data_IF_637945714844
#
_entry.id   IF_637945714844
#
_cell.length_a   1.000
_cell.length_b   1.000
_cell.length_c   1.000
_cell.angle_alpha   90.00
_cell.angle_beta   90.00
_cell.angle_gamma   90.00
#
_symmetry.space_group_name_H-M   'P 1'
#
loop_
_entity.id
_entity.type
_entity.pdbx_description
1 polymer ?
#
# COMPACT_ATOMS: atom_id res chain seq x y z
N UNK A 1 5.19 -35.23 3.59
CA UNK A 1 3.79 -34.63 3.10
C UNK A 1 4.15 -33.63 4.11
N UNK A 2 4.06 -32.08 3.56
CA UNK A 2 4.21 -31.15 4.28
C UNK A 2 2.95 -30.33 4.60
N UNK A 3 2.38 -30.12 3.21
CA UNK A 3 1.02 -29.68 2.97
C UNK A 3 0.44 -29.85 1.82
N UNK A 4 -1.15 -29.81 2.04
CA UNK A 4 -1.90 -30.41 0.49
C UNK A 4 -3.01 -28.67 0.56
N UNK A 5 -3.16 -28.10 -0.75
CA UNK A 5 -3.81 -27.41 -1.60
C UNK A 5 -5.09 -28.22 -2.69
N UNK A 6 -6.47 -27.77 -2.16
CA UNK A 6 -7.49 -28.22 -2.71
C UNK A 6 -7.85 -27.36 -3.75
N UNK A 7 -7.49 -27.77 -5.26
CA UNK A 7 -8.35 -26.77 -6.24
C UNK A 7 -9.53 -27.08 -6.93
N UNK A 8 -9.82 -25.87 -7.21
CA UNK A 8 -12.27 -26.16 -7.40
C UNK A 8 -12.33 -27.19 -8.26
N UNK A 9 -11.05 -28.00 -9.28
CA UNK A 9 -11.54 -28.87 -9.93
C UNK A 9 -11.62 -30.46 -8.83
N UNK A 10 -11.27 -30.38 -7.54
CA UNK A 10 -11.47 -31.17 -6.27
C UNK A 10 -10.38 -32.03 -6.40
N UNK A 11 -9.66 -32.03 -7.08
CA UNK A 11 -8.43 -32.45 -6.97
C UNK A 11 -7.45 -31.82 -6.00
N UNK A 12 -6.37 -32.26 -5.08
CA UNK A 12 -5.42 -32.36 -3.99
C UNK A 12 -3.98 -32.13 -4.71
N UNK A 13 -3.39 -30.53 -4.61
CA UNK A 13 -1.71 -30.67 -4.58
C UNK A 13 -0.95 -31.20 -3.55
N UNK A 14 0.15 -31.72 -3.50
CA UNK A 14 0.40 -32.29 -2.49
C UNK A 14 2.03 -31.47 -2.48
N UNK A 15 2.68 -31.20 -1.18
CA UNK A 15 3.86 -31.05 -0.69
C UNK A 15 4.16 -31.51 0.10
N UNK A 16 5.71 -32.41 -0.56
CA UNK A 16 6.30 -33.52 -0.74
C UNK A 16 7.89 -33.32 0.08
N UNK A 17 8.33 -33.84 0.78
CA UNK A 17 9.75 -33.75 2.19
C UNK A 17 10.37 -34.86 1.26
N UNK A 18 11.23 -35.42 0.63
CA UNK A 18 11.66 -36.78 0.48
C UNK A 18 12.67 -36.72 2.00
N UNK A 19 12.65 -38.03 2.30
CA UNK A 19 13.27 -38.71 3.22
C UNK A 19 14.47 -38.69 3.06
N UNK A 20 14.90 -39.18 2.51
CA UNK A 20 16.73 -39.26 2.12
C UNK A 20 17.33 -38.04 1.77
N UNK A 21 16.97 -37.09 0.47
CA UNK A 21 18.01 -36.18 0.04
C UNK A 21 17.15 -34.54 0.95
N UNK A 22 16.25 -34.95 1.49
CA UNK A 22 15.70 -33.44 2.34
C UNK A 22 14.96 -32.86 1.23
N UNK A 23 15.21 -32.95 0.13
CA UNK A 23 14.55 -32.24 -1.32
C UNK A 23 12.86 -31.83 -0.79
N UNK A 24 12.59 -30.75 -1.27
CA UNK A 24 10.68 -30.31 -1.01
C UNK A 24 10.32 -29.84 -2.22
N UNK A 25 9.29 -30.75 -2.90
CA UNK A 25 8.72 -30.85 -3.89
C UNK A 25 7.08 -29.91 -4.21
N UNK A 26 7.46 -28.58 -4.13
CA UNK A 26 6.15 -27.88 -4.52
C UNK A 26 5.33 -28.10 -6.01
N UNK A 27 4.06 -28.31 -5.98
CA UNK A 27 3.25 -28.53 -7.64
C UNK A 27 3.10 -27.61 -7.98
N UNK A 28 3.84 -26.07 -7.47
CA UNK A 28 3.77 -25.01 -8.23
C UNK A 28 4.61 -24.25 -8.45
N UNK A 29 4.93 -23.10 -8.75
CA UNK A 29 5.72 -21.85 -8.84
C UNK A 29 5.45 -20.57 -7.52
N UNK A 30 6.39 -20.46 -6.56
CA UNK A 30 6.33 -20.17 -5.52
C UNK A 30 6.65 -17.94 -6.20
N UNK A 31 7.12 -17.66 -6.97
CA UNK A 31 7.19 -16.73 -8.09
C UNK A 31 5.94 -16.21 -8.89
N UNK A 32 5.53 -17.24 -9.44
CA UNK A 32 4.22 -17.09 -10.38
C UNK A 32 3.30 -16.84 -9.14
N UNK A 33 2.77 -17.65 -8.00
CA UNK A 33 2.19 -17.67 -7.29
C UNK A 33 2.28 -15.92 -6.63
N UNK A 34 3.01 -15.83 -6.44
CA UNK A 34 3.49 -14.23 -5.63
C UNK A 34 2.77 -13.29 -6.61
N UNK A 35 3.52 -12.78 -7.71
CA UNK A 35 3.00 -12.10 -9.05
C UNK A 35 1.47 -12.40 -9.44
N UNK A 36 0.98 -13.54 -9.20
CA UNK A 36 -0.34 -13.58 -9.58
C UNK A 36 -1.52 -12.49 -8.20
N UNK A 37 -0.65 -12.97 -6.83
CA UNK A 37 -1.32 -12.09 -5.75
C UNK A 37 -1.34 -10.38 -6.72
N UNK A 38 0.18 -10.33 -6.38
CA UNK A 38 0.22 -8.85 -6.55
C UNK A 38 0.05 -8.11 -7.95
N UNK A 39 0.25 -8.09 -8.87
CA UNK A 39 -0.87 -8.14 -10.30
C UNK A 39 -2.46 -8.83 -10.02
N UNK A 40 -2.87 -8.71 -9.37
CA UNK A 40 -4.21 -8.94 -9.42
C UNK A 40 -4.81 -10.05 -10.73
N UNK A 41 -4.15 -11.07 -10.85
CA UNK A 41 -4.16 -11.96 -11.92
C UNK A 41 -5.84 -12.92 -11.38
N UNK A 42 -5.35 -12.87 -10.20
CA UNK A 42 -6.62 -13.70 -9.67
C UNK A 42 -8.00 -13.11 -9.77
N UNK A 43 -8.33 -11.49 -10.40
CA UNK A 43 -9.53 -10.99 -10.69
C UNK A 43 -10.49 -11.73 -12.25
N UNK A 44 -9.31 -12.44 -12.54
CA UNK A 44 -9.82 -13.29 -13.84
C UNK A 44 -10.76 -14.24 -13.12
N UNK A 45 -10.65 -14.68 -12.35
CA UNK A 45 -11.44 -15.88 -11.67
C UNK A 45 -12.63 -15.60 -10.82
N UNK A 46 -12.33 -14.44 -9.81
CA UNK A 46 -13.33 -13.75 -8.64
C UNK A 46 -14.41 -13.28 -9.06
N UNK A 47 -15.63 -13.20 -8.65
CA UNK A 47 -17.52 -12.96 -8.25
C UNK A 47 -16.95 -11.89 -7.74
N UNK A 48 -15.95 -10.58 -8.30
CA UNK A 48 -16.00 -9.31 -7.88
C UNK A 48 -16.97 -8.60 -8.67
N UNK A 49 -18.37 -8.00 -7.81
CA UNK A 49 -18.92 -6.66 -7.74
C UNK A 49 -18.73 -5.81 -9.07
N UNK A 50 -18.25 -5.70 -10.28
CA UNK A 50 -17.52 -5.12 -10.51
C UNK A 50 -18.98 -4.54 -12.17
N UNK A 51 -18.62 -3.62 -12.09
CA UNK A 51 -19.60 -2.76 -13.60
C UNK A 51 -18.92 -3.95 -14.88
N UNK A 52 -19.72 -3.90 -15.44
CA UNK A 52 -19.63 -4.15 -16.89
C UNK A 52 -19.05 -3.24 -17.92
N UNK A 53 -18.35 -2.63 -18.58
CA UNK A 53 -17.94 -1.56 -19.18
C UNK A 53 -18.88 -0.53 -20.20
N UNK A 54 -19.76 -1.32 -20.94
CA UNK A 54 -21.59 -1.14 -20.91
C UNK A 54 -22.15 -0.28 -19.82
N UNK A 55 -21.79 -0.98 -18.60
CA UNK A 55 -22.90 -0.45 -17.31
C UNK A 55 -22.33 0.63 -16.65
N UNK A 56 -20.35 0.72 -16.21
CA UNK A 56 -19.74 2.15 -16.21
C UNK A 56 -20.08 2.69 -17.44
N UNK A 57 -19.87 3.04 -18.54
CA UNK A 57 -20.43 4.20 -19.41
C UNK A 57 -21.61 4.53 -19.50
N UNK A 58 -22.96 3.58 -19.22
CA UNK A 58 -23.82 3.82 -18.56
C UNK A 58 -24.32 5.11 -17.34
N UNK A 59 -23.57 4.34 -16.26
CA UNK A 59 -23.63 5.04 -14.83
C UNK A 59 -22.67 6.40 -15.38
N UNK A 60 -21.68 6.65 -16.32
CA UNK A 60 -21.03 7.78 -16.16
C UNK A 60 -21.91 8.68 -17.09
N UNK A 61 -22.93 8.14 -18.03
CA UNK A 61 -23.96 8.94 -18.54
C UNK A 61 -24.75 10.00 -18.08
N UNK A 62 -25.35 8.56 -16.87
CA UNK A 62 -26.54 8.65 -16.03
C UNK A 62 -25.93 9.58 -14.93
N UNK A 63 -25.01 9.73 -14.52
CA UNK A 63 -24.36 10.37 -13.30
C UNK A 63 -24.30 11.92 -13.37
N UNK A 64 -24.23 12.55 -14.25
CA UNK A 64 -24.22 13.98 -14.35
C UNK A 64 -25.85 14.38 -14.30
N UNK A 65 -26.77 13.49 -14.73
CA UNK A 65 -28.40 13.76 -14.26
C UNK A 65 -29.05 13.62 -12.89
N UNK A 66 -28.45 13.27 -12.11
CA UNK A 66 -28.65 12.84 -10.95
C UNK A 66 -27.97 13.64 -9.87
N UNK A 67 -28.73 13.77 -8.95
CA UNK A 67 -27.53 14.53 -7.70
C UNK A 67 -26.55 13.45 -7.10
N UNK A 68 -25.71 13.89 -6.52
CA UNK A 68 -24.89 13.37 -5.94
C UNK A 68 -25.04 12.67 -4.65
N UNK A 69 -25.87 12.66 -4.10
CA UNK A 69 -26.85 12.14 -2.65
C UNK A 69 -27.25 11.56 -3.56
N UNK A 70 -28.02 11.00 -4.43
CA UNK A 70 -28.69 9.99 -5.01
C UNK A 70 -27.94 8.87 -4.86
N UNK A 71 -26.94 9.18 -5.56
CA UNK A 71 -25.68 8.07 -5.73
C UNK A 71 -25.05 7.42 -4.88
N UNK A 72 -24.36 8.32 -3.84
CA UNK A 72 -24.12 7.89 -2.27
C UNK A 72 -25.66 6.96 -1.41
N UNK A 73 -26.58 7.48 -2.15
CA UNK A 73 -27.64 6.62 -0.95
C UNK A 73 -27.79 5.57 -1.93
N UNK A 74 -27.88 5.42 -3.02
CA UNK A 74 -27.64 4.31 -4.14
C UNK A 74 -26.47 3.32 -3.67
N UNK A 75 -25.25 3.55 -3.55
CA UNK A 75 -23.99 3.16 -3.36
C UNK A 75 -24.01 2.60 -1.64
N UNK A 76 -24.22 3.43 -1.12
CA UNK A 76 -24.36 3.13 0.24
C UNK A 76 -26.01 1.82 0.37
N UNK A 77 -26.70 1.46 -0.15
CA UNK A 77 -27.68 0.35 -0.12
C UNK A 77 -27.24 -0.87 -0.89
N UNK A 78 -26.86 -0.74 -1.85
CA UNK A 78 -25.47 -1.81 -2.35
C UNK A 78 -24.85 -2.50 -1.59
N UNK A 79 -23.95 -1.66 -0.57
CA UNK A 79 -22.51 -2.29 -0.18
C UNK A 79 -23.95 -2.43 1.49
N UNK A 80 -24.34 -2.12 1.98
CA UNK A 80 -24.87 -2.26 3.15
C UNK A 80 -25.97 -4.05 2.79
N UNK A 81 -26.46 -4.13 1.83
CA UNK A 81 -27.39 -5.56 1.45
C UNK A 81 -26.70 -6.83 0.48
N UNK A 82 -24.78 -5.99 0.06
CA UNK A 82 -23.74 -6.60 0.00
C UNK A 82 -23.32 -7.90 1.08
N UNK A 83 -23.01 -8.95 0.76
CA UNK A 83 -21.56 -9.30 1.56
C UNK A 83 -20.41 -8.95 0.59
N UNK A 84 -19.40 -8.42 1.38
CA UNK A 84 -18.08 -8.51 0.96
C UNK A 84 -17.48 -9.29 0.40
N UNK A 85 -16.40 -9.58 -0.43
CA UNK A 85 -16.20 -10.58 -1.07
C UNK A 85 -15.19 -11.61 -0.78
N UNK A 86 -15.31 -12.61 -0.83
CA UNK A 86 -14.23 -14.20 0.21
C UNK A 86 -13.17 -14.06 -0.53
N UNK A 87 -12.83 -13.49 -1.20
CA UNK A 87 -11.01 -12.95 -1.62
C UNK A 87 -11.31 -11.31 -2.37
N UNK A 88 -10.11 -11.05 -2.61
CA UNK A 88 -9.45 -10.74 -1.07
C UNK A 88 -10.57 -10.37 0.02
N UNK A 89 -10.13 -10.52 1.43
CA UNK A 89 -10.70 -10.53 2.10
C UNK A 89 -10.63 -9.21 2.80
N UNK A 90 -11.59 -8.42 3.51
CA UNK A 90 -11.97 -7.17 3.38
C UNK A 90 -11.87 -6.80 5.27
N UNK A 91 -11.24 -5.83 5.90
CA UNK A 91 -10.14 -5.06 5.69
C UNK A 91 -8.51 -5.89 5.44
N UNK A 92 -8.46 -6.97 5.77
CA UNK A 92 -6.86 -7.63 5.87
C UNK A 92 -7.31 -8.85 5.17
N UNK A 93 -6.39 -8.99 4.07
CA UNK A 93 -5.79 -10.60 3.27
C UNK A 93 -4.46 -10.72 4.06
N UNK A 94 -4.74 -12.12 3.92
CA UNK A 94 -3.49 -12.54 4.62
C UNK A 94 -3.06 -13.78 3.63
N UNK A 95 -3.04 -13.75 2.38
CA UNK A 95 -2.76 -14.47 1.16
C UNK A 95 -1.23 -14.17 0.66
N UNK A 96 -0.85 -13.23 0.75
CA UNK A 96 0.44 -13.23 0.62
C UNK A 96 1.45 -13.59 1.63
N UNK A 97 1.04 -12.68 3.00
CA UNK A 97 1.56 -13.54 4.25
C UNK A 97 1.88 -14.70 4.38
N UNK A 98 0.58 -15.37 3.79
CA UNK A 98 0.67 -17.43 4.45
C UNK A 98 1.55 -17.67 3.26
N UNK A 99 1.86 -16.89 1.96
CA UNK A 99 2.61 -17.76 0.73
C UNK A 99 4.31 -17.39 1.43
N UNK A 100 3.98 -16.46 1.96
CA UNK A 100 5.90 -15.52 2.18
C UNK A 100 6.32 -16.77 3.10
N UNK A 101 5.01 -16.89 4.41
CA UNK A 101 5.50 -17.91 5.40
C UNK A 101 5.82 -19.47 4.96
N UNK A 102 5.17 -19.52 3.97
CA UNK A 102 5.26 -21.23 3.19
C UNK A 102 6.46 -21.48 2.64
N UNK A 103 6.68 -20.32 1.88
CA UNK A 103 8.11 -20.39 0.94
C UNK A 103 9.22 -20.44 2.12
N UNK A 104 9.53 -19.66 3.53
CA UNK A 104 10.43 -20.02 4.24
C UNK A 104 10.19 -21.24 5.13
N UNK A 105 8.84 -21.57 5.25
CA UNK A 105 9.04 -23.22 5.91
C UNK A 105 9.88 -24.11 5.11
N UNK A 106 9.63 -23.90 3.49
CA UNK A 106 10.04 -24.72 2.47
C UNK A 106 11.84 -24.98 2.47
N UNK A 107 12.19 -23.21 2.38
CA UNK A 107 13.47 -23.33 2.82
C UNK A 107 14.16 -23.73 3.82
N UNK A 108 13.57 -23.40 4.88
CA UNK A 108 13.78 -24.12 6.17
C UNK A 108 14.07 -26.04 5.94
N UNK A 109 13.09 -26.46 5.45
CA UNK A 109 13.12 -28.15 5.36
C UNK A 109 13.62 -28.73 4.35
N UNK A 110 14.03 -27.34 3.29
CA UNK A 110 15.09 -28.23 2.30
C UNK A 110 16.52 -28.25 2.88
N UNK A 111 17.04 -26.89 3.73
CA UNK A 111 18.12 -26.69 4.47
C UNK A 111 18.53 -27.79 5.71
N UNK A 112 17.34 -28.54 5.84
CA UNK A 112 17.13 -29.14 7.37
C UNK A 112 17.66 -28.10 8.36
N UNK A 113 16.98 -26.90 8.50
CA UNK A 113 17.26 -25.71 9.83
C UNK A 113 16.07 -25.80 10.52
N UNK A 114 16.46 -25.19 11.50
CA UNK A 114 15.02 -25.00 12.44
C UNK A 114 15.15 -23.45 12.42
N UNK A 115 16.32 -23.02 11.85
CA UNK A 115 16.07 -20.92 11.28
C UNK A 115 16.90 -20.65 11.15
N UNK A 116 17.00 -19.34 9.67
CA UNK A 116 17.87 -18.86 8.98
C UNK A 116 17.58 -17.38 8.99
N UNK A 117 18.88 -16.55 8.83
CA UNK A 117 18.90 -15.22 8.53
C UNK A 117 18.16 -14.33 7.26
N UNK A 118 17.65 -13.19 7.28
CA UNK A 118 17.42 -12.82 6.10
C UNK A 118 17.44 -11.12 6.79
N UNK A 119 17.27 -10.76 5.57
CA UNK A 119 16.97 -8.82 5.08
C UNK A 119 15.91 -8.35 6.08
N UNK A 120 16.14 -7.85 7.20
CA UNK A 120 14.96 -7.37 7.86
C UNK A 120 14.10 -6.45 6.92
N UNK A 121 13.12 -6.81 6.93
CA UNK A 121 12.14 -5.65 5.95
C UNK A 121 12.07 -4.17 6.34
N UNK A 122 12.71 -3.54 7.42
CA UNK A 122 12.48 -2.09 7.56
C UNK A 122 13.93 -1.60 8.39
N UNK A 123 14.38 -0.32 8.60
CA UNK A 123 15.32 0.27 8.80
C UNK A 123 15.45 -0.11 10.32
N UNK A 124 16.84 -0.42 11.19
CA UNK A 124 17.17 -1.12 12.19
C UNK A 124 16.67 -1.91 12.69
N UNK A 125 15.57 -1.96 14.12
CA UNK A 125 14.67 -2.94 14.61
C UNK A 125 13.63 -2.70 14.47
N UNK A 126 12.95 -1.54 13.46
CA UNK A 126 12.10 -1.54 13.47
C UNK A 126 10.68 -2.37 12.79
N UNK A 127 9.62 -2.25 13.25
CA UNK A 127 8.59 -3.36 12.94
C UNK A 127 7.96 -3.39 11.58
N UNK A 128 7.42 -2.00 12.10
CA UNK A 128 6.66 -1.83 10.54
C UNK A 128 6.96 -0.27 10.08
N UNK A 129 6.74 -0.22 9.02
CA UNK A 129 6.45 1.04 8.59
C UNK A 129 5.21 1.91 8.49
N UNK A 130 5.24 3.15 8.48
CA UNK A 130 4.14 4.10 8.72
C UNK A 130 4.23 5.04 7.66
N UNK A 131 3.62 5.09 6.53
CA UNK A 131 3.33 6.42 5.63
C UNK A 131 2.06 7.20 5.45
N UNK A 132 2.19 8.24 5.38
CA UNK A 132 0.63 8.82 5.60
C UNK A 132 0.40 9.74 3.71
N UNK A 133 -0.50 9.85 3.04
CA UNK A 133 -1.00 10.13 2.48
C UNK A 133 -2.09 10.78 1.78
N UNK A 134 -2.37 12.38 1.05
CA UNK A 134 -3.54 12.72 1.09
C UNK A 134 -3.26 13.09 -0.72
N UNK A 135 -4.64 12.21 -1.25
CA UNK A 135 -5.54 12.96 -2.43
C UNK A 135 -5.96 14.55 -2.39
N UNK A 136 -5.24 15.37 -3.12
CA UNK A 136 -5.92 16.60 -2.78
C UNK A 136 -6.50 17.15 -4.26
N UNK A 137 -8.00 16.83 -4.66
CA UNK A 137 -9.07 16.73 -5.57
C UNK A 137 -8.89 18.21 -5.49
N UNK A 138 -8.96 19.56 -5.18
CA UNK A 138 -9.63 20.79 -5.58
C UNK A 138 -8.64 21.65 -4.84
N UNK A 139 -8.45 23.03 -5.19
CA UNK A 139 -7.59 24.17 -4.88
C UNK A 139 -8.21 24.80 -3.16
N UNK A 140 -9.23 24.21 -2.54
CA UNK A 140 -9.91 24.43 -1.65
C UNK A 140 -8.91 23.12 -0.92
N UNK A 141 -9.11 22.05 -1.18
CA UNK A 141 -8.37 20.82 -0.85
C UNK A 141 -6.70 21.15 -0.51
N UNK A 142 -5.76 21.76 -1.51
CA UNK A 142 -4.86 22.53 -1.37
C UNK A 142 -4.64 23.25 -0.30
N UNK A 143 -5.22 24.27 0.03
CA UNK A 143 -5.51 25.44 1.07
C UNK A 143 -5.78 24.52 2.37
N UNK A 144 -6.29 23.19 2.56
CA UNK A 144 -6.69 22.60 4.07
C UNK A 144 -5.76 21.74 4.12
N UNK A 145 -4.77 21.17 2.61
CA UNK A 145 -3.52 20.15 2.82
C UNK A 145 -2.45 21.51 4.06
N UNK A 146 -2.65 22.74 4.23
CA UNK A 146 -1.40 22.99 5.48
C UNK A 146 -2.16 22.87 6.81
N UNK A 147 -3.39 22.49 6.96
CA UNK A 147 -4.32 22.53 8.24
C UNK A 147 -4.08 20.99 8.53
N UNK A 148 -4.02 20.67 7.78
CA UNK A 148 -3.53 18.86 7.92
C UNK A 148 -1.99 18.57 7.98
N UNK A 149 -1.31 19.28 7.71
CA UNK A 149 0.35 19.47 8.14
C UNK A 149 0.48 19.88 9.38
N UNK A 150 0.05 20.60 9.79
CA UNK A 150 -0.10 21.21 11.36
C UNK A 150 -0.18 20.28 12.11
N UNK A 151 -1.60 19.30 11.75
CA UNK A 151 -1.59 18.48 13.02
C UNK A 151 -0.57 17.04 13.14
N UNK A 152 -0.17 16.92 11.75
CA UNK A 152 0.83 15.83 11.56
C UNK A 152 2.29 16.26 12.30
N UNK A 153 2.39 17.79 11.92
CA UNK A 153 3.96 18.27 11.83
C UNK A 153 3.72 18.07 13.98
N UNK A 154 3.29 18.75 14.71
CA UNK A 154 2.71 18.84 16.17
C UNK A 154 2.91 17.85 16.66
N UNK A 155 2.69 16.11 15.90
CA UNK A 155 2.86 14.92 16.50
C UNK A 155 4.43 14.40 16.11
N UNK A 156 4.99 14.97 15.08
CA UNK A 156 6.77 14.66 14.72
C UNK A 156 5.96 13.72 13.34
N UNK A 157 4.80 13.72 12.71
CA UNK A 157 4.78 13.04 11.48
C UNK A 157 5.04 13.92 10.34
N UNK A 158 5.01 13.24 9.22
CA UNK A 158 5.04 13.86 7.73
C UNK A 158 4.43 12.88 7.00
N UNK A 159 3.56 13.67 6.16
CA UNK A 159 2.93 12.50 4.46
C UNK A 159 3.28 13.71 3.42
N UNK A 160 3.07 12.59 2.38
CA UNK A 160 2.88 13.11 0.96
C UNK A 160 1.37 13.58 0.41
N UNK A 161 1.18 14.91 0.19
CA UNK A 161 0.21 15.15 -0.23
C UNK A 161 0.29 14.98 -2.29
N UNK A 162 -0.79 14.27 -2.99
CA UNK A 162 -0.52 13.92 -4.45
C UNK A 162 -1.44 14.94 -4.99
N UNK A 163 -0.74 15.60 -5.71
CA UNK A 163 -1.79 16.83 -6.46
C UNK A 163 -1.72 16.64 -7.51
N UNK A 164 -3.61 16.80 -7.94
CA UNK A 164 -4.36 16.96 -9.50
C UNK A 164 -3.68 18.05 -10.58
N UNK A 165 -2.30 17.76 -11.58
CA UNK A 165 -1.37 18.68 -11.95
C UNK A 165 -2.37 19.56 -12.95
N UNK A 166 -3.24 19.58 -13.81
CA UNK A 166 -4.14 20.34 -14.59
C UNK A 166 -5.54 20.12 -14.14
N UNK A 167 -5.96 20.11 -12.98
CA UNK A 167 -7.53 20.13 -12.41
C UNK A 167 -8.05 21.83 -12.33
N UNK A 168 -6.69 22.04 -11.31
CA UNK A 168 -7.40 23.64 -10.51
C UNK A 168 -5.81 24.74 -10.55
N UNK A 169 -5.99 25.82 -10.66
CA UNK A 169 -4.52 26.45 -10.54
C UNK A 169 -3.96 25.77 -9.15
N UNK A 170 -2.80 25.44 -9.46
CA UNK A 170 -2.06 24.73 -8.22
C UNK A 170 -1.24 25.74 -7.60
N UNK A 171 -1.36 26.48 -6.61
CA UNK A 171 -0.32 27.46 -5.66
C UNK A 171 0.81 27.25 -5.44
N UNK A 172 1.61 27.55 -6.04
CA UNK A 172 3.19 26.67 -6.17
C UNK A 172 3.97 27.33 -4.79
N UNK A 173 3.04 28.55 -3.48
CA UNK A 173 3.32 29.11 -2.47
C UNK A 173 3.43 27.99 -1.49
N UNK A 174 1.92 27.60 -1.86
CA UNK A 174 1.59 26.25 -0.80
C UNK A 174 2.73 25.18 -1.30
N UNK A 175 2.66 24.56 -2.27
CA UNK A 175 3.92 23.12 -2.15
C UNK A 175 5.10 23.68 -2.05
N UNK A 176 5.60 24.85 -2.27
CA UNK A 176 6.59 25.15 -1.29
C UNK A 176 6.96 25.14 -0.12
N UNK A 177 5.59 25.75 0.49
CA UNK A 177 5.65 26.19 2.45
C UNK A 177 5.84 24.30 2.99
N UNK A 178 4.77 23.72 1.96
CA UNK A 178 4.54 22.18 2.25
C UNK A 178 6.09 21.32 2.44
N UNK A 179 6.95 21.81 1.16
CA UNK A 179 7.89 21.11 1.13
C UNK A 179 9.46 21.68 2.35
N UNK A 180 9.23 22.86 2.19
CA UNK A 180 10.26 23.37 3.04
C UNK A 180 10.08 23.15 4.69
N UNK A 181 8.76 22.25 5.11
CA UNK A 181 8.35 22.16 6.39
C UNK A 181 8.58 20.67 6.17
N UNK A 182 9.41 19.66 5.12
CA UNK A 182 9.87 18.82 5.23
C UNK A 182 8.49 17.69 4.72
N UNK A 183 7.39 18.12 4.23
CA UNK A 183 6.64 17.50 3.65
C UNK A 183 6.63 16.73 2.15
N UNK A 184 6.11 15.76 1.82
CA UNK A 184 5.79 15.05 0.08
C UNK A 184 5.04 15.56 -0.71
N UNK A 185 5.57 16.21 -2.24
CA UNK A 185 4.70 16.93 -2.91
C UNK A 185 4.49 15.15 -3.76
N UNK A 186 3.30 14.46 -3.96
CA UNK A 186 3.40 13.86 -4.92
C UNK A 186 2.26 14.23 -6.01
N UNK A 187 2.32 13.45 -7.39
CA UNK A 187 0.56 13.35 -8.51
C UNK A 187 0.29 12.71 -8.10
N UNK A 188 -1.14 13.06 -8.48
CA UNK A 188 -2.35 13.02 -8.52
C UNK A 188 -3.21 12.43 -9.94
N UNK A 189 -2.14 12.63 -10.67
CA UNK A 189 -2.39 12.45 -12.25
C UNK A 189 -2.65 13.60 -12.71
N UNK A 190 -2.79 14.08 -14.19
CA UNK A 190 -3.55 15.80 -14.98
C UNK A 190 -4.48 15.72 -14.16
N UNK A 191 -5.49 15.01 -14.47
CA UNK A 191 -7.22 14.98 -14.14
C UNK A 191 -7.45 14.14 -13.37
N UNK A 192 -8.39 14.36 -12.32
CA UNK A 192 -8.92 13.64 -11.49
C UNK A 192 -10.22 13.35 -12.37
N UNK A 193 -9.86 12.05 -13.41
CA UNK A 193 -10.34 11.64 -14.18
C UNK A 193 -9.71 10.10 -14.58
N UNK A 194 -10.25 9.28 -15.49
CA UNK A 194 -9.72 7.63 -15.89
C UNK A 194 -9.32 7.52 -17.38
N UNK A 195 -8.74 8.89 -18.12
CA UNK A 195 -8.44 9.20 -19.10
C UNK A 195 -6.50 8.77 -19.19
N UNK A 196 -6.10 8.76 -18.24
CA UNK A 196 -4.96 8.15 -17.72
C UNK A 196 -4.33 6.65 -18.87
N UNK A 197 -5.72 5.80 -17.96
CA UNK A 197 -5.67 4.47 -18.45
C UNK A 197 -7.10 3.72 -19.41
N UNK A 198 -7.35 4.79 -20.01
CA UNK A 198 -8.51 5.09 -21.06
C UNK A 198 -8.05 3.59 -22.03
N UNK A 199 -6.72 3.87 -23.10
CA UNK A 199 -6.39 2.80 -23.75
C UNK A 199 -4.86 3.39 -23.64
N UNK A 200 -4.30 2.57 -24.76
CA UNK A 200 -2.60 2.59 -24.36
C UNK A 200 -2.02 3.66 -24.97
N UNK A 201 -2.80 4.49 -26.42
CA UNK A 201 -2.49 5.85 -26.85
C UNK A 201 -2.94 6.60 -26.03
N UNK A 202 -3.71 6.72 -25.02
CA UNK A 202 -4.34 8.06 -23.78
C UNK A 202 -2.63 7.80 -23.02
N UNK A 203 -2.81 6.63 -22.91
CA UNK A 203 -1.48 6.61 -21.84
C UNK A 203 -0.59 7.13 -22.18
N UNK A 204 0.31 6.31 -23.48
CA UNK A 204 1.38 7.44 -24.24
C UNK A 204 1.26 8.44 -24.41
N UNK A 205 0.53 8.91 -24.96
CA UNK A 205 0.19 10.79 -25.21
C UNK A 205 0.15 11.32 -23.81
N UNK A 206 -0.24 11.04 -22.97
CA UNK A 206 -0.18 12.01 -21.17
C UNK A 206 1.36 11.83 -20.44
N UNK A 207 2.16 10.46 -21.02
CA UNK A 207 3.44 10.58 -20.63
C UNK A 207 4.61 11.67 -20.10
N UNK A 208 4.50 12.56 -21.20
CA UNK A 208 5.26 13.61 -21.13
C UNK A 208 5.06 14.65 -20.83
N UNK A 209 3.34 14.92 -20.75
CA UNK A 209 2.99 15.68 -19.82
C UNK A 209 3.17 15.30 -18.35
N UNK A 210 2.85 14.10 -18.03
CA UNK A 210 3.31 13.85 -16.78
C UNK A 210 4.71 13.91 -15.84
N UNK A 211 5.82 13.58 -16.94
CA UNK A 211 6.88 14.02 -16.44
C UNK A 211 7.17 15.34 -15.96
N UNK A 212 6.80 15.99 -16.86
CA UNK A 212 7.15 17.55 -16.88
C UNK A 212 6.05 17.77 -15.94
N UNK A 213 4.65 17.91 -15.41
CA UNK A 213 4.23 17.69 -13.98
C UNK A 213 5.36 17.32 -12.83
N UNK A 214 5.71 15.87 -12.70
CA UNK A 214 6.40 15.20 -11.92
C UNK A 214 7.84 16.39 -11.67
N UNK A 215 8.57 16.99 -12.77
CA UNK A 215 9.76 18.06 -12.25
C UNK A 215 9.09 18.87 -11.90
N UNK A 216 8.46 19.67 -12.39
CA UNK A 216 7.78 20.89 -12.01
C UNK A 216 7.40 20.97 -10.60
N UNK A 217 6.89 19.99 -9.74
CA UNK A 217 6.29 19.36 -8.45
C UNK A 217 7.43 18.83 -7.59
N UNK A 218 8.19 18.76 -8.18
CA UNK A 218 9.14 17.67 -7.80
C UNK A 218 9.08 16.44 -7.23
N UNK A 219 7.94 15.91 -7.55
CA UNK A 219 7.22 14.69 -7.05
C UNK A 219 8.06 13.71 -7.48
N UNK A 220 8.43 12.45 -6.81
CA UNK A 220 8.78 11.26 -7.17
C UNK A 220 7.71 10.06 -7.10
N UNK A 221 6.58 10.59 -6.26
CA UNK A 221 5.41 9.11 -6.08
C UNK A 221 3.74 9.81 -7.19
N UNK A 222 3.30 8.66 -7.34
CA UNK A 222 2.27 8.97 -8.07
C UNK A 222 1.50 7.99 -7.00
N UNK A 223 0.43 8.60 -7.51
CA UNK A 223 -1.35 7.76 -7.07
C UNK A 223 -2.27 8.44 -8.31
N UNK A 224 -2.92 7.22 -8.88
CA UNK A 224 -3.85 7.22 -10.19
C UNK A 224 -5.19 7.64 -9.45
N UNK A 225 -5.89 9.00 -9.99
CA UNK A 225 -7.08 9.23 -9.55
C UNK A 225 -8.14 8.15 -9.50
N UNK A 226 -9.49 8.01 -8.20
CA UNK A 226 -10.20 6.40 -8.11
C UNK A 226 -9.44 5.41 -8.39
N UNK A 227 -8.10 5.55 -8.18
CA UNK A 227 -7.24 4.25 -7.84
C UNK A 227 -7.55 3.45 -8.89
N UNK A 228 -8.09 4.13 -10.24
CA UNK A 228 -7.77 3.66 -11.66
C UNK A 228 -6.47 2.95 -12.02
N UNK A 229 -6.36 1.90 -12.82
CA UNK A 229 -5.09 1.06 -12.98
C UNK A 229 -5.11 -0.64 -14.06
N UNK A 230 -3.87 -0.01 -14.60
CA UNK A 230 -3.47 -1.40 -15.20
C UNK A 230 -2.31 -1.79 -14.75
N UNK A 231 -1.54 -2.55 -14.25
CA UNK A 231 -0.41 -2.29 -13.66
C UNK A 231 0.52 -2.92 -14.36
N UNK A 232 0.73 -3.17 -15.31
CA UNK A 232 1.67 -3.00 -16.70
C UNK A 232 2.21 -1.99 -16.91
N UNK A 233 1.15 -1.00 -17.42
CA UNK A 233 1.11 0.47 -17.47
C UNK A 233 1.76 1.24 -16.33
N UNK A 234 1.16 1.14 -14.90
CA UNK A 234 1.86 1.56 -14.39
C UNK A 234 3.42 1.88 -13.63
N UNK A 235 3.78 1.08 -13.89
CA UNK A 235 4.99 0.34 -13.96
C UNK A 235 6.00 0.94 -15.20
N UNK A 236 5.38 1.48 -15.72
CA UNK A 236 5.66 2.63 -17.22
C UNK A 236 6.05 3.98 -16.74
N UNK A 237 5.34 4.11 -15.30
CA UNK A 237 5.29 5.58 -15.15
C UNK A 237 6.66 6.36 -14.73
N UNK A 238 6.99 7.36 -15.45
CA UNK A 238 8.53 8.23 -15.21
C UNK A 238 8.92 8.40 -14.04
N UNK A 239 8.12 7.99 -12.56
CA UNK A 239 8.46 8.04 -11.30
C UNK A 239 9.04 7.11 -10.65
N UNK A 240 9.62 8.00 -9.10
CA UNK A 240 10.14 6.50 -8.25
C UNK A 240 9.11 5.85 -7.50
N UNK A 241 7.70 5.72 -7.34
CA UNK A 241 7.21 4.69 -6.93
C UNK A 241 5.58 4.52 -6.76
N UNK A 242 4.31 4.42 -6.75
CA UNK A 242 3.32 4.24 -7.01
C UNK A 242 2.60 3.83 -5.25
N UNK A 243 1.02 4.05 -5.19
CA UNK A 243 0.57 4.13 -4.27
C UNK A 243 -0.98 3.87 -4.65
N UNK A 244 -0.73 3.29 -5.83
CA UNK A 244 -2.29 3.07 -6.53
C UNK A 244 -3.01 1.90 -6.40
N UNK A 245 -2.56 1.43 -5.74
CA UNK A 245 -3.35 -0.42 -5.61
C UNK A 245 -3.36 -0.72 -4.30
N UNK A 246 -4.50 -0.68 -3.79
CA UNK A 246 -4.90 -1.19 -2.51
C UNK A 246 -4.61 -2.84 -1.99
N UNK A 247 -3.79 -3.06 -0.59
CA UNK A 247 -4.10 -4.37 -0.29
C UNK A 247 -5.42 -5.07 -0.55
N UNK A 248 -6.27 -4.59 0.26
CA UNK A 248 -7.87 -5.17 0.15
C UNK A 248 -8.98 -4.32 -0.16
N UNK A 249 -9.73 -4.00 -1.15
CA UNK A 249 -10.69 -2.47 -1.26
C UNK A 249 -11.68 -2.64 -2.62
N UNK A 250 -12.78 -3.67 -1.89
CA UNK A 250 -13.69 -4.06 -2.76
C UNK A 250 -14.81 -2.97 -2.97
N UNK A 251 -14.21 -1.59 -2.64
CA UNK A 251 -15.54 -0.18 -2.19
C UNK A 251 -15.01 0.35 -3.86
N UNK A 252 -13.84 0.16 -3.66
CA UNK A 252 -13.37 1.15 -4.73
C UNK A 252 -13.96 1.02 -6.34
N UNK A 253 -14.18 2.26 -7.45
CA UNK A 253 -14.26 1.80 -8.40
C UNK A 253 -13.79 0.68 -9.18
N UNK A 254 -12.74 0.58 -9.25
CA UNK A 254 -12.34 -0.24 -9.66
C UNK A 254 -11.92 -1.70 -7.94
N UNK A 255 -12.42 -2.15 -7.89
CA UNK A 255 -12.41 -3.26 -6.72
C UNK A 255 -11.02 -4.37 -6.84
N UNK A 256 -10.45 -4.54 -6.10
CA UNK A 256 -9.09 -5.43 -6.17
C UNK A 256 -8.07 -5.11 -4.90
N UNK A 257 -7.29 -5.81 -4.82
CA UNK A 257 -6.26 -5.85 -3.84
C UNK A 257 -4.83 -6.44 -4.56
N UNK A 258 -3.84 -6.02 -4.07
CA UNK A 258 -2.50 -7.11 -4.37
C UNK A 258 -2.15 -7.94 -3.13
N UNK A 259 -2.80 -7.99 -2.01
CA UNK A 259 -3.30 -8.80 -1.43
C UNK A 259 -1.73 -9.05 -0.29
N UNK A 260 -0.63 -8.03 -0.73
CA UNK A 260 0.66 -7.69 0.37
C UNK A 260 0.43 -6.72 1.20
N UNK A 261 1.13 -7.06 2.10
CA UNK A 261 1.28 -5.73 3.49
C UNK A 261 2.76 -5.11 2.94
N UNK A 262 3.54 -5.50 1.85
CA UNK A 262 4.72 -5.06 1.70
C UNK A 262 4.62 -4.21 0.68
N UNK A 263 5.61 -3.50 0.38
CA UNK A 263 6.13 -2.79 -1.08
C UNK A 263 6.37 -4.03 -1.95
N UNK A 264 6.27 -3.93 -2.95
CA UNK A 264 6.80 -4.59 -4.39
C UNK A 264 7.19 -3.96 -5.25
N UNK A 265 8.08 -4.75 -6.42
CA UNK A 265 8.61 -4.04 -7.82
C UNK A 265 6.93 -4.41 -8.86
N UNK A 266 6.92 -3.01 -9.28
CA UNK A 266 6.12 -2.94 -10.76
C UNK A 266 6.86 -2.13 -11.80
N UNK A 267 7.43 -3.40 -12.36
CA UNK A 267 8.39 -2.52 -13.35
C UNK A 267 9.57 -1.72 -13.12
N UNK A 268 9.41 -0.57 -13.32
CA UNK A 268 10.68 0.43 -12.76
C UNK A 268 10.37 1.03 -11.39
N UNK A 269 9.07 0.93 -11.15
CA UNK A 269 8.80 1.41 -9.53
C UNK A 269 8.74 0.63 -8.51
N UNK A 270 8.47 1.01 -7.36
CA UNK A 270 7.97 0.49 -6.30
C UNK A 270 7.04 1.03 -5.58
N UNK A 271 5.80 -0.38 -6.13
CA UNK A 271 4.38 0.04 -5.41
C UNK A 271 4.86 -0.15 -3.96
N UNK A 272 3.94 0.65 -3.50
CA UNK A 272 3.44 0.96 -1.81
C UNK A 272 1.87 0.58 -1.43
N UNK A 273 1.05 -0.64 -1.11
CA UNK A 273 0.12 -0.80 -1.27
C UNK A 273 -0.91 -0.13 -0.11
N UNK A 274 -2.02 0.58 -0.42
CA UNK A 274 -2.74 1.35 0.83
C UNK A 274 -3.10 -0.06 1.55
N UNK A 275 -3.14 -0.29 2.75
CA UNK A 275 -3.37 -1.21 3.64
C UNK A 275 -4.26 -0.80 4.58
N UNK A 276 -4.21 0.24 4.71
CA UNK A 276 -5.55 0.79 5.59
C UNK A 276 -6.59 1.68 4.62
N UNK A 277 -8.25 1.43 4.74
CA UNK A 277 -9.34 1.91 4.16
C UNK A 277 -9.27 3.09 4.16
N UNK A 278 -9.77 3.49 2.86
CA UNK A 278 -9.31 5.02 2.52
C UNK A 278 -10.83 5.65 3.54
N UNK A 279 -10.72 7.41 3.78
CA UNK A 279 -11.49 7.98 4.46
C UNK A 279 -12.73 8.02 3.89
N UNK A 280 -12.76 7.48 2.72
CA UNK A 280 -14.05 8.13 1.85
C UNK A 280 -14.68 6.46 2.25
N UNK A 281 -14.20 5.79 2.38
CA UNK A 281 -15.06 4.55 2.30
C UNK A 281 -15.42 4.32 3.59
N UNK A 282 -14.51 4.44 4.66
CA UNK A 282 -15.26 3.98 6.12
C UNK A 282 -15.95 5.35 6.49
N UNK A 283 -16.10 6.76 6.61
CA UNK A 283 -16.86 7.50 6.74
C UNK A 283 -17.88 7.94 6.20
N UNK A 284 -18.07 7.94 4.69
CA UNK A 284 -18.87 8.13 3.79
C UNK A 284 -19.48 6.82 3.19
N UNK A 285 -18.97 5.53 2.83
CA UNK A 285 -20.05 5.17 2.58
C UNK A 285 -19.97 4.09 3.47
N UNK A 286 -19.07 3.84 4.62
CA UNK A 286 -19.57 2.76 5.36
C UNK A 286 -20.12 3.51 6.48
N UNK A 287 -20.09 4.72 6.82
CA UNK A 287 -20.57 5.43 7.98
C UNK A 287 -19.90 5.22 9.21
N UNK A 288 -18.94 4.80 9.64
CA UNK A 288 -17.88 4.89 10.89
C UNK A 288 -17.87 6.11 11.11
N UNK A 289 -17.38 6.25 12.86
CA UNK A 289 -17.38 7.62 13.41
C UNK A 289 -16.57 7.65 14.73
N UNK A 290 -15.70 6.41 14.30
CA UNK A 290 -14.34 6.58 15.12
C UNK A 290 -13.37 6.11 14.48
N UNK A 291 -11.85 6.09 14.81
CA UNK A 291 -10.40 5.48 14.66
C UNK A 291 -10.36 4.43 14.76
N UNK A 292 -11.30 3.27 15.01
CA UNK A 292 -11.30 1.71 15.74
C UNK A 292 -10.73 0.88 14.78
N UNK A 293 -11.44 1.35 13.70
CA UNK A 293 -10.88 -0.02 12.73
C UNK A 293 -9.72 0.47 11.73
N UNK A 294 -9.39 1.62 11.78
CA UNK A 294 -8.16 2.32 11.67
C UNK A 294 -7.14 1.63 12.45
N UNK A 295 -7.21 1.86 13.42
CA UNK A 295 -6.01 1.40 14.63
C UNK A 295 -5.94 -0.18 14.88
N UNK A 296 -7.11 -0.84 14.82
CA UNK A 296 -7.38 -2.61 14.85
C UNK A 296 -6.43 -2.71 13.48
N UNK A 297 -6.89 -2.57 12.36
CA UNK A 297 -5.86 -2.81 11.25
C UNK A 297 -4.46 -2.35 11.45
N UNK A 298 -3.88 -1.17 11.93
CA UNK A 298 -2.71 -0.75 11.50
C UNK A 298 -2.35 -1.67 12.61
N UNK A 299 -2.72 -2.00 14.05
CA UNK A 299 -2.30 -3.00 14.56
C UNK A 299 -1.79 -4.03 14.51
N UNK A 300 -2.93 -4.77 13.74
CA UNK A 300 -2.64 -5.89 12.92
C UNK A 300 -1.68 -6.03 11.80
N UNK A 301 -1.25 -5.13 11.10
CA UNK A 301 -0.28 -5.03 9.89
C UNK A 301 1.18 -5.10 11.00
N UNK A 302 1.02 -4.02 12.18
CA UNK A 302 2.27 -3.50 13.21
C UNK A 302 2.81 -5.58 13.21
N UNK A 303 2.13 -5.91 13.80
CA UNK A 303 1.85 -7.21 14.64
C UNK A 303 2.53 -8.14 13.08
N UNK A 304 2.84 -8.03 12.08
CA UNK A 304 2.99 -8.91 10.85
C UNK A 304 4.27 -8.21 9.74
N UNK A 305 4.89 -7.25 10.73
CA UNK A 305 5.74 -6.33 10.01
C UNK A 305 5.58 -6.09 9.05
N UNK A 306 4.15 -4.98 8.58
CA UNK A 306 3.97 -5.17 7.07
C UNK A 306 3.94 -3.12 7.04
N UNK A 307 3.62 -2.47 6.14
CA UNK A 307 3.41 -1.28 5.76
C UNK A 307 2.17 -0.85 6.29
N UNK A 308 1.96 0.21 7.52
CA UNK A 308 0.74 1.09 7.54
C UNK A 308 0.85 1.99 6.54
N UNK A 309 -0.19 1.99 5.28
CA UNK A 309 -0.75 3.41 4.72
C UNK A 309 -1.80 4.27 5.08
N UNK A 310 -1.88 4.69 5.33
CA UNK A 310 -3.27 5.73 5.16
C UNK A 310 -3.50 6.39 3.66
N UNK A 311 -4.34 7.03 3.06
CA UNK A 311 -4.93 7.38 2.40
C UNK A 311 -6.14 8.15 2.77
N UNK A 312 -5.76 9.52 2.69
CA UNK A 312 -7.20 10.73 2.62
C UNK A 312 -7.60 11.75 1.98
N UNK A 313 -8.46 12.69 2.15
CA UNK A 313 -8.42 14.06 1.30
C UNK A 313 -8.34 15.25 2.36
N UNK A 314 -7.47 15.94 2.07
CA UNK A 314 -7.99 17.41 3.16
C UNK A 314 -9.22 17.80 2.95
N UNK A 315 -9.81 17.73 1.32
CA UNK A 315 -11.21 18.10 1.06
C UNK A 315 -12.48 18.43 1.23
N UNK A 316 -13.36 19.30 1.13
CA UNK A 316 -14.58 18.96 2.14
C UNK A 316 -14.97 18.23 1.87
N UNK A 317 -15.78 17.57 2.75
CA UNK A 317 -16.61 15.89 2.37
C UNK A 317 -15.51 15.25 3.33
N UNK A 318 -14.30 15.68 3.18
CA UNK A 318 -13.59 14.01 3.87
C UNK A 318 -12.80 15.15 5.23
N UNK A 319 -11.31 15.21 5.36
CA UNK A 319 -10.58 15.66 6.15
C UNK A 319 -10.92 17.07 6.19
N UNK A 320 -11.37 18.03 5.11
CA UNK A 320 -11.83 19.04 5.49
C UNK A 320 -13.07 19.54 6.27
N UNK A 321 -13.95 18.27 6.64
CA UNK A 321 -15.18 18.53 7.56
C UNK A 321 -14.05 18.52 9.38
N UNK A 322 -14.69 19.29 10.20
CA UNK A 322 -14.13 19.39 11.39
C UNK A 322 -14.30 17.67 12.58
N UNK A 323 -15.33 16.95 12.14
CA UNK A 323 -16.18 15.66 12.68
C UNK A 323 -14.94 14.54 11.68
N UNK A 324 -14.91 14.75 10.70
CA UNK A 324 -14.23 13.37 10.33
C UNK A 324 -12.67 14.20 10.57
N UNK A 325 -11.90 14.87 10.97
CA UNK A 325 -10.97 15.34 10.91
C UNK A 325 -10.67 15.18 12.48
N UNK A 326 -11.62 15.18 13.59
CA UNK A 326 -11.23 14.94 14.96
C UNK A 326 -10.80 13.15 14.92
N UNK A 327 -11.23 12.46 13.79
CA UNK A 327 -11.27 10.82 13.99
C UNK A 327 -9.55 10.65 13.17
N UNK A 328 -9.24 11.56 11.78
CA UNK A 328 -8.11 11.34 11.73
C UNK A 328 -7.03 12.04 12.98
N UNK A 329 -7.39 12.71 13.45
CA UNK A 329 -6.54 13.19 14.76
C UNK A 329 -6.33 11.74 15.63
N UNK A 330 -7.37 11.42 16.20
CA UNK A 330 -7.03 10.43 17.18
C UNK A 330 -6.21 9.04 16.95
N UNK A 331 -6.17 8.61 15.19
CA UNK A 331 -5.23 7.94 14.53
C UNK A 331 -4.10 8.09 14.40
N UNK A 332 -3.86 9.72 14.35
CA UNK A 332 -2.33 10.18 14.43
C UNK A 332 -1.75 10.40 15.81
N UNK A 333 -2.48 10.76 17.05
CA UNK A 333 -2.15 10.50 18.59
C UNK A 333 -1.82 9.32 19.11
N UNK A 334 -2.57 8.12 18.23
CA UNK A 334 -2.08 6.94 18.79
C UNK A 334 -0.92 5.73 18.19
N UNK A 335 -0.59 6.81 16.65
CA UNK A 335 0.54 5.86 15.68
C UNK A 335 1.63 6.88 16.27
N UNK A 336 1.98 8.35 16.91
CA UNK A 336 3.07 9.33 16.47
C UNK A 336 3.11 8.68 18.63
N UNK A 337 3.12 7.67 19.14
CA UNK A 337 3.70 7.32 20.30
C UNK A 337 4.31 6.03 19.71
N UNK A 338 4.20 5.23 19.02
CA UNK A 338 4.86 4.00 18.67
C UNK A 338 6.13 4.08 18.27
N UNK A 339 6.72 3.62 19.14
CA UNK A 339 8.20 3.73 18.60
C UNK A 339 9.31 2.37 17.72
N UNK A 340 7.96 1.37 17.58
CA UNK A 340 7.99 0.42 16.64
C UNK A 340 7.94 0.46 15.26
N UNK A 341 7.70 1.72 15.23
CA UNK A 341 7.24 1.82 13.70
C UNK A 341 8.01 3.19 13.42
N UNK A 342 8.54 3.17 11.95
CA UNK A 342 9.61 3.50 10.94
C UNK A 342 8.44 4.45 10.40
N UNK A 343 8.31 5.56 10.77
CA UNK A 343 7.61 6.48 10.19
C UNK A 343 8.02 7.60 9.39
N UNK A 344 7.75 7.60 8.21
CA UNK A 344 8.77 7.94 6.78
C UNK A 344 7.81 8.35 5.80
N UNK A 345 8.71 9.07 4.55
CA UNK A 345 7.28 9.36 3.92
C UNK A 345 7.16 8.27 2.72
N UNK A 346 6.50 7.98 1.79
CA UNK A 346 6.48 7.29 0.51
C UNK A 346 8.16 7.03 0.01
N UNK A 347 8.04 8.16 -0.34
CA UNK A 347 9.86 8.09 -1.36
C UNK A 347 10.94 7.95 -0.53
N UNK A 348 11.01 7.40 0.81
CA UNK A 348 12.03 7.12 1.79
C UNK A 348 11.54 5.34 2.22
N UNK A 349 10.25 4.83 2.38
CA UNK A 349 10.10 3.78 2.25
C UNK A 349 10.41 3.20 0.75
N UNK A 350 10.12 3.80 -0.50
CA UNK A 350 10.34 3.05 -1.56
C UNK A 350 11.70 3.16 -2.12
N UNK A 351 12.74 4.53 -2.04
CA UNK A 351 14.04 4.68 -1.67
C UNK A 351 15.07 2.85 -1.21
N UNK A 352 14.23 3.16 0.44
CA UNK A 352 14.61 1.87 1.05
C UNK A 352 14.25 0.74 0.80
N UNK A 353 12.78 0.03 0.08
CA UNK A 353 12.97 -1.22 -0.62
C UNK A 353 13.58 -1.90 -1.51
N UNK A 354 13.83 -0.38 -2.40
CA UNK A 354 15.42 -0.88 -3.70
C UNK A 354 16.40 -1.10 -3.28
N UNK A 355 16.92 -0.73 -2.43
CA UNK A 355 18.49 -0.87 -2.15
C UNK A 355 18.52 -1.95 -1.16
N UNK A 356 17.41 -2.30 -0.04
CA UNK A 356 17.26 -3.54 0.49
C UNK A 356 16.73 -4.81 -0.25
N UNK A 357 16.47 -5.00 -1.85
CA UNK A 357 16.36 -5.53 -2.67
C UNK A 357 17.52 -5.84 -3.34
N UNK A 358 17.97 -4.97 -3.74
CA UNK A 358 19.29 -5.23 -4.38
C UNK A 358 20.45 -5.27 -3.42
N UNK A 359 20.20 -5.74 -2.10
CA UNK A 359 21.48 -6.51 -1.36
C UNK A 359 22.69 -5.29 -1.00
N UNK A 360 22.20 -4.33 -0.77
CA UNK A 360 23.17 -3.34 -0.67
C UNK A 360 23.81 -3.60 1.01
N UNK A 361 24.99 -4.35 0.88
CA UNK A 361 25.45 -4.14 2.56
C UNK A 361 26.03 -3.42 2.89
N UNK A 362 26.29 -2.01 3.00
CA UNK A 362 26.48 -1.10 3.27
C UNK A 362 25.67 -0.15 4.40
N UNK A 363 24.79 -0.36 4.30
CA UNK A 363 23.47 0.28 4.71
C UNK A 363 23.33 0.12 6.11
N UNK A 364 23.96 1.12 7.28
CA UNK A 364 24.32 0.60 8.72
C UNK A 364 22.80 -0.04 9.69
N UNK A 365 21.52 1.10 9.18
CA UNK A 365 20.74 0.07 9.06
C UNK A 365 19.81 -0.87 8.72
N UNK A 366 20.68 -1.58 7.75
CA UNK A 366 19.90 -3.54 6.98
C UNK A 366 20.45 -3.83 8.07
N UNK A 367 19.66 -4.23 8.68
CA UNK A 367 19.71 -5.69 9.50
C UNK A 367 19.41 -6.86 9.18
N UNK A 368 19.55 -8.12 9.89
CA UNK A 368 19.35 -9.25 9.50
C UNK A 368 17.97 -9.85 10.70
N UNK A 369 16.76 -10.18 10.52
CA UNK A 369 16.19 -10.85 11.06
C UNK A 369 16.50 -12.42 10.92
N UNK A 370 15.41 -12.91 11.95
CA UNK A 370 15.38 -14.40 11.77
C UNK A 370 14.17 -15.27 11.59
N UNK A 371 14.23 -16.16 10.57
CA UNK A 371 12.96 -16.64 10.10
C UNK A 371 12.85 -18.36 11.16
N UNK A 372 12.04 -18.72 11.72
CA UNK A 372 11.78 -19.96 12.78
C UNK A 372 11.10 -20.58 11.66
N UNK A 373 11.36 -22.19 11.94
CA UNK A 373 10.23 -22.75 11.29
C UNK A 373 9.28 -23.25 12.23
N UNK A 374 7.73 -23.29 12.26
CA UNK A 374 6.68 -23.05 13.04
C UNK A 374 6.23 -24.75 12.29
N UNK A 375 4.85 -24.89 12.88
CA UNK A 375 4.22 -26.14 12.35
C UNK A 375 2.64 -25.58 12.14
N UNK A 376 2.40 -26.25 11.40
CA UNK A 376 1.12 -26.22 10.71
C UNK A 376 -0.02 -25.48 11.86
N UNK A 377 -0.96 -24.50 11.34
CA UNK A 377 -1.26 -24.03 10.13
C UNK A 377 -0.28 -22.47 10.20
N UNK A 378 0.64 -22.23 10.87
CA UNK A 378 1.83 -21.30 10.98
C UNK A 378 2.98 -21.13 10.88
N UNK A 379 3.29 -21.67 9.19
CA UNK A 379 3.74 -22.20 7.99
C UNK A 379 6.01 -21.94 8.98
N UNK A 380 6.22 -20.55 8.99
CA UNK A 380 7.21 -19.64 9.55
C UNK A 380 6.68 -18.76 10.37
N UNK A 381 7.81 -18.37 11.52
CA UNK A 381 7.91 -17.07 12.32
C UNK A 381 9.20 -16.40 11.59
N UNK A 382 8.49 -15.05 12.07
CA UNK A 382 9.48 -13.52 11.95
C UNK A 382 10.31 -13.12 12.89
N UNK A 383 11.11 -12.87 13.21
CA UNK A 383 11.54 -12.24 14.38
C UNK A 383 12.68 -10.94 14.21
N UNK A 384 12.18 -9.79 14.68
CA UNK A 384 13.14 -8.66 14.15
C UNK A 384 14.77 -8.75 14.30
N UNK A 385 15.38 -7.71 14.33
CA UNK A 385 16.85 -7.93 14.92
C UNK A 385 16.63 -7.76 15.94
N UNK A 386 17.40 -8.17 16.90
CA UNK A 386 17.42 -8.10 18.62
C UNK A 386 18.17 -6.06 18.79
N UNK A 387 17.51 -5.77 19.84
CA UNK A 387 17.69 -4.68 20.09
C UNK A 387 18.92 -4.28 20.03
N UNK A 388 19.61 -4.88 20.97
CA UNK A 388 21.28 -4.84 21.01
C UNK A 388 21.93 -4.80 19.61
N UNK A 389 21.58 -4.85 18.54
CA UNK A 389 22.21 -4.62 17.11
C UNK A 389 22.26 -2.90 16.82
N UNK A 390 21.44 -2.42 17.64
CA UNK A 390 21.32 -1.03 17.68
C UNK A 390 22.15 -0.39 18.25
N UNK A 391 23.06 -0.71 19.57
CA UNK A 391 23.92 -0.15 20.14
C UNK A 391 25.11 -0.37 19.09
N UNK A 392 25.12 -1.51 18.59
CA UNK A 392 26.59 -1.96 17.85
C UNK A 392 27.19 -0.57 16.13
N UNK A 393 25.55 -0.21 16.16
CA UNK A 393 25.63 1.25 15.13
C UNK A 393 25.66 2.27 15.33
N UNK A 394 25.75 2.79 16.84
CA UNK A 394 26.33 3.50 17.23
C UNK A 394 27.73 3.73 17.97
N UNK A 395 28.48 2.79 17.81
CA UNK A 395 29.65 2.81 18.29
C UNK A 395 30.71 2.60 17.22
N UNK A 396 29.85 2.77 16.03
CA UNK A 396 31.23 3.39 14.63
C UNK A 396 31.64 4.61 15.11
N UNK A 397 33.25 4.82 14.77
CA UNK A 397 33.57 6.08 14.75
C UNK A 397 33.46 6.68 13.92
N UNK A 398 32.64 7.47 13.32
CA UNK A 398 32.87 8.36 12.24
C UNK A 398 33.83 8.98 11.91
N UNK A 399 34.43 8.20 10.71
CA UNK A 399 36.07 8.50 10.02
C UNK A 399 35.86 9.49 9.97
N UNK A 400 36.51 10.68 10.07
CA UNK A 400 37.08 12.07 9.59
C UNK A 400 37.64 11.78 8.59
N UNK A 401 37.04 12.07 7.67
CA UNK A 401 37.85 11.79 6.22
C UNK A 401 38.94 12.94 6.09
N UNK A 402 39.99 12.46 5.79
CA UNK A 402 41.60 13.38 5.30
C UNK A 402 41.25 13.53 3.41
#
# INVERSE_FOLDING_TARGET
MLESFALDSGETLHVLREAGSGAVYIPFDLDEAYRNYVGEAWRQRADLRALSQRQLELYYRVKRLLPREFWLKARRAFIRFGKPPAFPAWPLEHGVERLLRFYALCLLQAGDSEEARFYWFWPGTKRAALILTHDVETGEGLRLALELADLEQERGLRSSFNIVAAQYPVDQGVLRELSERGFEIGLHGLHHDRSLFSSRAQFEAQLPALAEAAERFGAKGFRSPATHRVLDWLGELPLAYDCTVPHSDPYEPQPGGCCSLWPYRLGQLVELPYTLPQDHTLFTLLGHRSAQLWLEQASAIEQRFGLIQCVSHPDRGYLGDRDKRAIYVELLDALAERESLWKALPREVAAWWRRREAGETELPEQLLGTMHRTGSPEYASFEPPPASAREALTDRPVGKGQ
#
